data_IF_925940671291
#
_entry.id   IF_925940671291
#
_cell.length_a   1.000
_cell.length_b   1.000
_cell.length_c   1.000
_cell.angle_alpha   90.00
_cell.angle_beta   90.00
_cell.angle_gamma   90.00
#
_symmetry.space_group_name_H-M   'P 1'
#
loop_
_entity.id
_entity.type
_entity.pdbx_description
1 polymer ?
#
# COMPACT_ATOMS: atom_id res chain seq x y z
N UNK A 1 44.02 -6.11 -21.66
CA UNK A 1 43.97 -7.11 -20.76
C UNK A 1 45.55 -7.52 -20.29
N UNK A 2 46.46 -7.57 -21.06
CA UNK A 2 47.77 -7.80 -20.31
C UNK A 2 48.61 -7.40 -20.06
N UNK A 3 48.54 -5.92 -20.05
CA UNK A 3 49.22 -4.91 -19.28
C UNK A 3 49.16 -4.09 -17.99
N UNK A 4 48.42 -4.60 -17.51
CA UNK A 4 48.12 -4.95 -15.84
C UNK A 4 48.46 -6.00 -14.95
N UNK A 5 48.47 -7.10 -14.98
CA UNK A 5 49.34 -8.40 -14.63
C UNK A 5 50.84 -8.03 -14.31
N UNK A 6 51.74 -7.55 -15.60
CA UNK A 6 53.00 -7.27 -15.03
C UNK A 6 53.65 -6.24 -14.12
N UNK A 7 52.89 -5.91 -13.35
CA UNK A 7 53.13 -4.45 -12.24
C UNK A 7 53.01 -5.55 -11.15
N UNK A 8 51.90 -6.75 -11.00
CA UNK A 8 52.08 -7.34 -9.37
C UNK A 8 53.08 -8.34 -9.75
N UNK A 9 54.37 -8.69 -10.03
CA UNK A 9 55.10 -9.89 -10.01
C UNK A 9 56.26 -8.56 -9.09
N UNK A 10 56.58 -7.82 -8.76
CA UNK A 10 57.63 -7.05 -8.36
C UNK A 10 57.99 -6.89 -6.97
N UNK A 11 56.91 -6.78 -6.19
CA UNK A 11 57.46 -6.11 -4.57
C UNK A 11 55.75 -7.49 -3.98
N UNK A 12 56.92 -8.84 -3.63
CA UNK A 12 56.43 -9.79 -2.76
C UNK A 12 57.39 -8.88 -1.18
N UNK A 13 56.78 -8.18 -0.66
CA UNK A 13 56.64 -7.69 1.09
C UNK A 13 55.15 -7.14 1.68
N UNK A 14 54.59 -7.51 2.47
CA UNK A 14 53.62 -6.76 3.28
C UNK A 14 52.28 -6.99 2.42
N UNK A 15 51.59 -7.40 3.26
CA UNK A 15 50.23 -7.77 2.87
C UNK A 15 49.22 -6.36 2.96
N UNK A 16 49.07 -5.79 1.86
CA UNK A 16 48.01 -4.80 2.12
C UNK A 16 46.72 -5.73 1.99
N UNK A 17 46.17 -6.07 2.67
CA UNK A 17 45.11 -6.10 3.00
C UNK A 17 44.14 -5.27 2.33
N UNK A 18 43.91 -4.70 1.02
CA UNK A 18 43.28 -4.25 -0.06
C UNK A 18 42.15 -5.19 -0.26
N UNK A 19 41.60 -5.67 1.20
CA UNK A 19 39.74 -5.67 1.28
C UNK A 19 39.30 -5.02 0.34
N UNK A 20 38.84 -5.51 -0.97
CA UNK A 20 38.14 -4.26 -2.06
C UNK A 20 37.22 -3.97 -1.23
N UNK A 21 37.23 -2.96 -0.57
CA UNK A 21 35.53 -2.81 -0.04
C UNK A 21 34.79 -2.05 -1.01
N UNK A 22 35.48 -1.43 -2.38
CA UNK A 22 34.40 -1.76 -3.32
C UNK A 22 33.61 -2.77 -3.77
N UNK A 23 34.25 -4.23 -4.11
CA UNK A 23 33.99 -5.10 -4.39
C UNK A 23 32.97 -5.30 -2.79
N UNK A 24 33.32 -5.51 -1.87
CA UNK A 24 32.68 -5.84 -0.33
C UNK A 24 31.07 -5.08 0.04
N UNK A 25 31.22 -3.54 -1.03
CA UNK A 25 30.26 -2.87 -0.42
C UNK A 25 29.52 -3.16 -1.54
N UNK A 26 29.54 -3.22 -2.86
CA UNK A 26 28.98 -3.61 -4.07
C UNK A 26 27.51 -5.01 -3.66
N UNK A 27 28.40 -6.18 -3.00
CA UNK A 27 27.98 -7.35 -2.62
C UNK A 27 26.92 -6.94 -1.43
N UNK A 28 27.44 -6.13 -0.48
CA UNK A 28 26.56 -5.90 0.46
C UNK A 28 25.04 -5.02 0.14
N UNK A 29 25.48 -4.18 -0.87
CA UNK A 29 24.53 -3.24 -1.45
C UNK A 29 23.51 -4.12 -2.19
N UNK A 30 24.02 -4.75 -3.11
CA UNK A 30 23.36 -5.66 -3.65
C UNK A 30 22.09 -6.67 -3.38
N UNK A 31 23.06 -7.28 -1.92
CA UNK A 31 21.70 -8.12 -1.57
C UNK A 31 20.88 -7.41 -0.41
N UNK A 32 21.33 -5.69 -0.32
CA UNK A 32 19.86 -4.97 0.59
C UNK A 32 19.34 -4.52 -0.20
N UNK A 33 19.31 -4.30 -1.70
CA UNK A 33 18.06 -3.89 -2.92
C UNK A 33 17.47 -5.03 -3.25
N UNK A 34 18.59 -6.19 -3.28
CA UNK A 34 17.55 -7.26 -3.89
C UNK A 34 16.33 -7.63 -2.36
N UNK A 35 16.94 -7.32 -1.12
CA UNK A 35 15.88 -7.42 0.04
C UNK A 35 14.82 -6.90 -0.10
N UNK A 36 14.85 -5.29 -0.19
CA UNK A 36 14.23 -4.02 -0.14
C UNK A 36 13.02 -4.36 -1.16
N UNK A 37 13.73 -4.75 -2.35
CA UNK A 37 12.79 -5.04 -3.79
C UNK A 37 11.76 -5.87 -3.58
N UNK A 38 11.83 -6.83 -2.45
CA UNK A 38 11.29 -8.50 -2.71
C UNK A 38 10.12 -7.91 -1.58
N UNK A 39 10.49 -6.80 -0.74
CA UNK A 39 9.96 -6.52 0.67
C UNK A 39 8.62 -5.58 0.35
N UNK A 40 9.09 -4.54 -0.76
CA UNK A 40 8.11 -3.40 -1.81
C UNK A 40 7.16 -4.51 -2.51
N UNK A 41 7.95 -5.16 -3.06
CA UNK A 41 6.82 -5.69 -4.46
C UNK A 41 5.90 -7.07 -3.28
N UNK A 42 5.95 -7.12 -1.99
CA UNK A 42 5.24 -7.99 -0.89
C UNK A 42 4.41 -7.09 -0.71
N UNK A 43 4.42 -5.95 -0.04
CA UNK A 43 3.63 -5.56 0.26
C UNK A 43 2.77 -4.47 -1.14
N UNK A 44 3.33 -4.19 -2.18
CA UNK A 44 2.45 -4.03 -3.07
C UNK A 44 0.99 -4.98 -3.62
N UNK A 45 1.37 -6.29 -3.57
CA UNK A 45 0.61 -7.99 -3.72
C UNK A 45 -0.32 -7.82 -2.46
N UNK A 46 0.17 -7.46 -1.55
CA UNK A 46 -0.80 -7.28 -0.45
C UNK A 46 -2.16 -6.29 -0.52
N UNK A 47 -0.71 -4.96 -0.94
CA UNK A 47 -1.77 -4.22 -1.07
C UNK A 47 -2.72 -3.98 -2.29
N UNK A 48 -2.65 -4.69 -3.33
CA UNK A 48 -3.73 -5.01 -4.44
C UNK A 48 -4.66 -5.79 -4.30
N UNK A 49 -4.17 -7.22 -3.39
CA UNK A 49 -5.28 -8.12 -2.82
C UNK A 49 -6.52 -7.50 -1.68
N UNK A 50 -5.75 -6.56 -1.07
CA UNK A 50 -6.73 -5.22 -0.34
C UNK A 50 -7.84 -4.64 -0.50
N UNK A 51 -7.02 -3.77 -2.16
CA UNK A 51 -7.76 -2.99 -2.90
C UNK A 51 -9.10 -3.83 -3.74
N UNK A 52 -8.21 -4.75 -3.83
CA UNK A 52 -9.58 -5.85 -4.96
C UNK A 52 -10.43 -6.23 -3.58
N UNK A 53 -10.15 -6.30 -2.35
CA UNK A 53 -11.47 -6.98 -1.63
C UNK A 53 -12.24 -5.78 -1.07
N UNK A 54 -11.38 -4.63 -1.33
CA UNK A 54 -12.55 -3.24 -0.64
C UNK A 54 -13.30 -3.30 -1.98
N UNK A 55 -12.98 -3.57 -3.03
CA UNK A 55 -13.90 -3.04 -4.00
C UNK A 55 -15.09 -4.28 -3.88
N UNK A 56 -14.91 -5.08 -3.75
CA UNK A 56 -15.70 -6.39 -3.59
C UNK A 56 -17.01 -6.29 -2.54
N UNK A 57 -16.34 -5.46 -1.50
CA UNK A 57 -16.68 -4.99 -0.22
C UNK A 57 -17.96 -3.88 -0.64
N UNK A 58 -17.62 -2.96 -1.29
CA UNK A 58 -18.28 -1.32 -1.68
C UNK A 58 -19.05 -2.17 -2.97
N UNK A 59 -19.08 -3.08 -3.61
CA UNK A 59 -20.18 -3.35 -4.73
C UNK A 59 -21.16 -4.33 -4.17
N UNK A 60 -20.85 -4.94 -2.81
CA UNK A 60 -22.07 -5.67 -2.19
C UNK A 60 -22.46 -4.95 -1.53
N UNK A 61 -22.19 -4.13 -0.61
CA UNK A 61 -22.81 -2.53 0.21
C UNK A 61 -23.64 -2.28 -0.92
N UNK A 62 -22.81 -1.55 -2.53
CA UNK A 62 -24.18 -0.68 -3.27
C UNK A 62 -25.13 -1.45 -3.74
N UNK A 63 -24.74 -2.58 -3.85
CA UNK A 63 -26.28 -3.82 -4.20
C UNK A 63 -27.23 -3.29 -3.39
N UNK A 64 -27.03 -4.13 -1.64
CA UNK A 64 -27.99 -3.58 -0.79
C UNK A 64 -28.44 -2.18 -0.72
N UNK A 65 -27.84 -0.91 -0.38
CA UNK A 65 -28.13 0.05 -0.55
C UNK A 65 -28.93 0.53 -1.89
N UNK A 66 -29.06 -0.20 -3.06
CA UNK A 66 -29.97 0.33 -4.02
C UNK A 66 -31.48 -0.04 -4.10
N UNK A 67 -31.82 -1.11 -3.18
CA UNK A 67 -33.39 -1.18 -2.34
C UNK A 67 -33.30 0.28 -1.34
N UNK A 68 -32.82 0.76 -0.54
CA UNK A 68 -33.24 1.81 0.11
C UNK A 68 -32.70 3.14 -0.48
N UNK A 69 -32.36 2.98 -1.55
CA UNK A 69 -32.01 4.29 -2.33
C UNK A 69 -33.21 4.53 -3.55
N UNK A 70 -33.65 3.23 -3.99
CA UNK A 70 -35.65 3.73 -4.60
C UNK A 70 -36.10 4.27 -3.28
N UNK A 71 -36.28 3.60 -2.05
CA UNK A 71 -37.44 4.48 -1.03
C UNK A 71 -37.05 5.61 -0.96
N UNK A 72 -35.79 5.65 -0.43
CA UNK A 72 -35.13 7.59 -0.42
C UNK A 72 -35.59 8.50 -1.73
N UNK A 73 -35.52 8.22 -2.50
CA UNK A 73 -35.60 8.67 -4.19
C UNK A 73 -37.83 8.80 -4.09
N UNK A 74 -38.58 8.10 -3.44
CA UNK A 74 -39.58 8.23 -3.69
C UNK A 74 -40.15 9.31 -2.37
N UNK A 75 -39.25 9.53 -1.43
CA UNK A 75 -39.50 10.79 -0.50
C UNK A 75 -38.50 11.82 -0.80
N UNK A 76 -37.95 12.15 -2.03
CA UNK A 76 -37.74 13.18 -2.82
C UNK A 76 -36.23 13.24 -2.37
N UNK A 77 -35.34 12.39 -2.30
CA UNK A 77 -33.96 12.47 -2.33
C UNK A 77 -33.45 12.46 -3.30
N UNK A 78 -32.39 13.49 -3.85
CA UNK A 78 -31.60 13.92 -4.84
C UNK A 78 -30.42 12.60 -5.18
N UNK A 79 -29.87 11.93 -6.08
CA UNK A 79 -28.83 11.27 -6.28
C UNK A 79 -27.68 12.08 -5.60
N UNK A 80 -27.71 13.69 -5.90
CA UNK A 80 -26.08 14.28 -5.40
C UNK A 80 -26.47 13.99 -4.02
N UNK A 81 -26.92 14.28 -3.01
CA UNK A 81 -27.27 13.55 -1.59
C UNK A 81 -26.79 12.82 -1.33
N UNK A 82 -27.40 11.59 -2.35
CA UNK A 82 -26.83 10.30 -1.79
C UNK A 82 -25.53 9.68 -1.82
N UNK A 83 -24.74 10.38 -2.87
CA UNK A 83 -23.47 10.66 -2.91
C UNK A 83 -22.16 10.98 -2.10
N UNK A 84 -22.72 12.07 -1.65
CA UNK A 84 -22.47 12.97 -0.65
C UNK A 84 -22.24 11.90 0.83
N UNK A 85 -23.58 11.49 1.05
CA UNK A 85 -23.71 10.55 2.28
C UNK A 85 -22.73 9.24 2.17
N UNK A 86 -22.61 9.09 0.71
CA UNK A 86 -21.06 8.20 1.09
C UNK A 86 -20.21 8.25 0.90
N UNK A 87 -19.72 9.20 0.13
CA UNK A 87 -17.92 9.83 0.47
C UNK A 87 -17.84 9.86 2.05
N UNK A 88 -18.95 10.50 3.18
CA UNK A 88 -18.81 10.73 4.26
C UNK A 88 -18.37 9.49 4.95
N UNK A 89 -19.20 8.60 5.01
CA UNK A 89 -19.19 7.55 5.56
C UNK A 89 -17.89 6.75 4.85
N UNK A 90 -17.60 6.70 3.69
CA UNK A 90 -15.94 5.84 3.29
C UNK A 90 -14.94 6.82 4.12
N UNK A 91 -15.22 8.09 4.57
CA UNK A 91 -14.17 8.87 5.62
C UNK A 91 -14.08 8.32 7.00
N UNK A 92 -14.81 8.04 7.50
CA UNK A 92 -15.00 7.50 8.55
C UNK A 92 -14.52 5.43 8.58
N UNK A 93 -15.05 5.04 7.67
CA UNK A 93 -14.54 3.71 7.48
C UNK A 93 -12.44 3.96 7.54
N UNK A 94 -11.70 4.51 6.07
CA UNK A 94 -10.93 4.92 6.22
C UNK A 94 -10.34 5.84 7.70
N UNK A 95 -10.88 6.45 8.66
CA UNK A 95 -10.39 6.80 9.78
C UNK A 95 -10.60 5.63 11.00
N UNK A 96 -11.21 4.54 11.06
CA UNK A 96 -11.66 3.60 11.68
C UNK A 96 -10.25 2.37 11.17
N UNK A 97 -9.93 2.38 9.84
CA UNK A 97 -9.06 1.99 9.28
C UNK A 97 -7.42 2.10 9.89
N UNK A 98 -7.22 3.53 10.23
CA UNK A 98 -6.12 3.96 10.66
C UNK A 98 -6.07 3.87 12.34
N UNK A 99 -6.89 3.91 12.85
CA UNK A 99 -7.73 3.66 14.36
C UNK A 99 -6.89 2.56 14.94
N UNK A 100 -6.98 1.16 14.18
CA UNK A 100 -6.53 0.35 14.34
C UNK A 100 -4.99 -0.07 13.82
N UNK A 101 -5.48 -0.07 12.88
CA UNK A 101 -4.06 -0.03 11.48
C UNK A 101 -2.63 0.38 12.23
N UNK A 102 -2.58 1.50 12.21
CA UNK A 102 -1.23 2.30 13.37
C UNK A 102 -0.95 1.28 14.63
N UNK A 103 -1.99 1.05 14.97
CA UNK A 103 -1.66 0.80 16.51
C UNK A 103 -0.70 -0.53 16.26
N UNK A 104 -1.02 -1.41 15.69
CA UNK A 104 -1.13 -2.73 15.18
C UNK A 104 0.31 -2.86 14.47
N UNK A 105 0.68 -1.91 13.56
CA UNK A 105 1.69 -1.38 13.11
C UNK A 105 2.74 -1.12 14.09
N UNK A 106 2.56 -0.22 14.89
CA UNK A 106 3.60 0.52 15.97
C UNK A 106 3.98 -1.01 17.09
N UNK A 107 2.83 -1.79 17.31
CA UNK A 107 3.51 -2.24 18.47
C UNK A 107 4.05 -3.65 17.85
N UNK A 108 3.80 -4.38 16.07
CA UNK A 108 4.28 -5.19 15.62
C UNK A 108 5.84 -4.11 15.74
N UNK A 109 6.23 -3.36 14.99
CA UNK A 109 7.47 -2.41 14.75
C UNK A 109 8.18 -2.67 16.58
N UNK A 110 7.85 -2.29 17.62
CA UNK A 110 8.43 -2.09 19.15
C UNK A 110 8.73 -3.82 19.52
N UNK A 111 7.80 -4.98 18.63
CA UNK A 111 8.20 -5.95 19.33
C UNK A 111 9.05 -6.62 18.26
N UNK A 112 9.28 -6.25 16.93
CA UNK A 112 10.58 -6.76 16.64
C UNK A 112 11.72 -6.01 16.64
N UNK A 113 11.64 -4.49 17.16
CA UNK A 113 12.77 -3.77 18.23
C UNK A 113 13.56 -4.48 18.79
N UNK A 114 12.55 -5.24 19.62
CA UNK A 114 12.86 -5.90 20.82
C UNK A 114 13.27 -7.05 20.55
N UNK A 115 12.95 -8.20 20.24
CA UNK A 115 13.67 -9.11 19.44
C UNK A 115 14.82 -8.89 19.09
N UNK A 116 14.95 -8.33 17.80
CA UNK A 116 16.58 -7.65 17.55
C UNK A 116 17.18 -6.59 18.48
N UNK A 117 17.19 -5.93 19.63
CA UNK A 117 18.01 -4.83 20.49
C UNK A 117 18.81 -6.12 20.94
N UNK A 118 18.66 -7.16 20.88
CA UNK A 118 19.36 -8.15 22.01
C UNK A 118 20.30 -8.55 21.45
N UNK A 119 20.63 -8.47 19.84
CA UNK A 119 21.41 -9.21 19.00
C UNK A 119 22.47 -8.19 18.05
N UNK A 120 21.48 -6.72 18.07
CA UNK A 120 21.88 -5.37 17.52
C UNK A 120 21.51 -4.16 18.01
N UNK A 121 22.25 -3.36 18.31
CA UNK A 121 22.42 -1.85 18.95
C UNK A 121 21.73 -1.52 17.87
N UNK A 122 20.54 -1.56 17.48
CA UNK A 122 19.98 -1.04 16.53
C UNK A 122 19.09 0.14 17.63
N UNK A 123 19.27 1.48 16.79
CA UNK A 123 18.23 2.43 17.45
C UNK A 123 16.83 2.40 16.89
N UNK A 124 16.19 2.87 17.88
CA UNK A 124 14.73 2.62 17.62
C UNK A 124 14.35 4.32 17.18
N UNK A 125 14.60 4.20 15.77
CA UNK A 125 13.91 5.74 14.81
C UNK A 125 12.38 5.11 14.21
N UNK A 126 11.97 6.08 14.22
CA UNK A 126 10.30 5.96 13.96
C UNK A 126 10.25 7.04 13.00
N UNK A 127 10.16 6.10 11.25
CA UNK A 127 10.08 7.11 10.10
C UNK A 127 9.25 7.76 9.98
N UNK A 128 8.36 9.17 10.30
CA UNK A 128 7.44 9.70 10.68
C UNK A 128 7.27 9.93 9.07
N UNK A 129 7.69 10.02 7.64
CA UNK A 129 7.98 10.75 6.55
C UNK A 129 6.97 9.36 6.24
N UNK A 130 7.02 8.00 6.30
CA UNK A 130 6.02 6.68 5.81
C UNK A 130 5.25 7.37 6.41
N UNK A 131 5.34 7.19 7.86
CA UNK A 131 3.56 6.99 8.51
C UNK A 131 2.72 8.16 7.43
N UNK A 132 3.23 8.97 7.50
CA UNK A 132 2.27 10.32 6.85
C UNK A 132 2.00 10.04 5.31
N UNK A 133 2.82 9.41 4.68
CA UNK A 133 2.52 8.29 3.08
C UNK A 133 1.69 7.28 2.99
N UNK A 134 2.34 6.47 4.30
CA UNK A 134 0.78 5.50 4.14
C UNK A 134 -0.91 6.39 4.49
N UNK A 135 -1.06 7.12 5.55
CA UNK A 135 -2.23 7.77 5.94
C UNK A 135 -2.67 8.36 4.69
N UNK A 136 -1.98 9.04 3.96
CA UNK A 136 -2.35 9.82 2.96
C UNK A 136 -2.75 8.99 1.47
N UNK A 137 -1.97 7.38 1.58
CA UNK A 137 -2.35 6.47 0.71
C UNK A 137 -3.38 5.81 1.10
N UNK A 138 -3.93 5.74 2.68
CA UNK A 138 -5.06 4.93 2.81
C UNK A 138 -6.46 5.56 2.38
N UNK A 139 -6.08 6.71 2.37
CA UNK A 139 -7.53 7.91 2.31
C UNK A 139 -7.44 7.64 0.76
N UNK A 140 -6.31 8.25 0.07
CA UNK A 140 -6.57 8.33 -1.83
C UNK A 140 -7.09 6.93 -2.19
N UNK A 141 -6.53 5.72 -1.29
CA UNK A 141 -7.59 4.32 -1.98
C UNK A 141 -8.31 4.11 -1.36
N UNK A 142 -9.28 4.82 -0.29
CA UNK A 142 -10.42 4.28 0.28
C UNK A 142 -11.59 5.55 -0.58
N UNK A 143 -10.79 6.87 -0.63
CA UNK A 143 -11.88 7.69 -1.55
C UNK A 143 -11.77 7.37 -2.78
N UNK A 144 -10.34 6.80 -3.80
CA UNK A 144 -10.56 6.42 -5.06
C UNK A 144 -11.18 5.16 -5.78
N UNK A 145 -11.72 4.57 -4.56
CA UNK A 145 -12.37 3.46 -4.91
C UNK A 145 -13.99 3.39 -4.41
N UNK A 146 -14.33 4.23 -3.69
CA UNK A 146 -15.45 5.00 -3.79
C UNK A 146 -16.54 5.93 -4.55
N UNK A 147 -14.87 6.57 -5.32
CA UNK A 147 -15.10 7.76 -6.29
C UNK A 147 -15.80 6.78 -8.06
N UNK A 148 -14.45 5.46 -7.90
CA UNK A 148 -14.76 5.00 -8.68
C UNK A 148 -16.10 3.58 -9.25
N UNK A 149 -16.75 3.62 -7.71
CA UNK A 149 -17.67 2.56 -7.46
C UNK A 149 -18.80 3.42 -7.51
N UNK A 150 -19.07 4.96 -7.01
CA UNK A 150 -19.86 5.46 -7.45
C UNK A 150 -20.18 6.31 -8.93
N UNK A 151 -19.55 6.43 -9.72
CA UNK A 151 -19.27 6.62 -10.90
C UNK A 151 -19.69 5.58 -11.42
N UNK A 152 -19.10 4.26 -11.36
CA UNK A 152 -19.62 3.49 -11.95
C UNK A 152 -21.19 2.77 -12.11
N UNK A 153 -21.76 2.82 -10.79
CA UNK A 153 -22.89 2.60 -10.80
C UNK A 153 -24.24 3.77 -11.44
N UNK A 154 -23.57 5.04 -11.70
CA UNK A 154 -24.62 6.21 -12.30
C UNK A 154 -24.64 5.34 -13.94
N UNK A 155 -23.53 4.68 -14.27
CA UNK A 155 -23.61 4.05 -15.59
C UNK A 155 -24.56 3.21 -16.06
N UNK A 156 -24.06 2.14 -15.15
CA UNK A 156 -24.70 0.70 -15.30
C UNK A 156 -26.50 0.98 -15.23
N UNK A 157 -26.59 1.99 -14.30
CA UNK A 157 -28.27 1.85 -14.19
C UNK A 157 -29.15 2.87 -15.13
N UNK A 158 -28.14 2.99 -16.31
CA UNK A 158 -28.77 3.74 -17.59
C UNK A 158 -29.05 2.98 -18.96
N UNK A 159 -27.94 1.55 -18.82
CA UNK A 159 -28.31 0.76 -20.14
C UNK A 159 -28.78 -0.65 -19.98
N UNK A 160 -28.26 -0.88 -18.44
CA UNK A 160 -29.38 -2.02 -18.25
C UNK A 160 -30.74 -1.85 -18.10
N UNK A 161 -31.36 -0.99 -17.62
CA UNK A 161 -32.71 0.11 -17.55
C UNK A 161 -33.75 -0.48 -18.69
N UNK A 162 -32.68 0.19 -19.57
CA UNK A 162 -33.20 0.07 -20.88
C UNK A 162 -33.01 -1.86 -21.38
N UNK A 163 -32.66 -2.61 -21.25
CA UNK A 163 -32.35 -3.49 -21.82
C UNK A 163 -33.59 -4.66 -20.57
N UNK A 164 -33.96 -4.56 -19.53
CA UNK A 164 -34.90 -4.75 -19.23
C UNK A 164 -36.42 -5.26 -19.84
N UNK A 165 -36.48 -3.80 -20.40
CA UNK A 165 -38.08 -3.54 -20.57
C UNK A 165 -38.56 -3.79 -22.06
N UNK A 166 -37.23 -4.39 -23.00
CA UNK A 166 -37.32 -4.87 -23.98
C UNK A 166 -37.39 -6.26 -24.37
N UNK A 167 -37.63 -7.42 -23.60
CA UNK A 167 -37.59 -8.84 -23.49
C UNK A 167 -38.24 -9.32 -22.18
#
# INVERSE_FOLDING_TARGET
VESIQEYQKGTAMGYVSIYDVAAAQKDSRQVETFVLVFFYGFVALITAIGVTNIFNTIFTSIALRKREFAMLRSVGMTPGDFIKMINFESIFYGIKALLYGLPISFALMYLLYWVMSDSFRVKFVVPWNAVLIVIIGVFAIVSSCMLYASSKVRHENIIDALKTEIY
#
